data_IF_226334651426
#
_entry.id   IF_226334651426
#
_cell.length_a   1.000
_cell.length_b   1.000
_cell.length_c   1.000
_cell.angle_alpha   90.00
_cell.angle_beta   90.00
_cell.angle_gamma   90.00
#
_symmetry.space_group_name_H-M   'P 1'
#
loop_
_entity.id
_entity.type
_entity.pdbx_description
1 polymer ?
#
# COMPACT_ATOMS: atom_id res chain seq x y z
N UNK A 1 2.78 -31.60 11.99
CA UNK A 1 3.82 -30.50 11.76
C UNK A 1 4.01 -30.04 10.43
N UNK A 2 3.63 -30.67 9.43
CA UNK A 2 3.89 -29.91 7.69
C UNK A 2 2.70 -29.35 7.54
N UNK A 3 1.54 -29.35 8.36
CA UNK A 3 -0.02 -28.43 7.99
C UNK A 3 0.20 -27.26 8.40
N UNK A 4 0.69 -26.83 9.80
CA UNK A 4 0.72 -25.60 10.38
C UNK A 4 1.13 -24.35 9.60
N UNK A 5 2.97 -24.61 9.06
CA UNK A 5 3.41 -23.67 8.00
C UNK A 5 2.81 -23.26 6.91
N UNK A 6 2.15 -24.71 6.36
CA UNK A 6 1.66 -23.79 4.68
C UNK A 6 0.55 -23.01 5.27
N UNK A 7 -0.24 -23.50 6.14
CA UNK A 7 -1.28 -22.19 6.38
C UNK A 7 -1.51 -21.49 7.05
N UNK A 8 0.21 -20.63 7.69
CA UNK A 8 1.06 -19.54 7.60
C UNK A 8 1.14 -18.84 6.44
N UNK A 9 1.69 -19.24 5.68
CA UNK A 9 2.42 -18.86 4.38
C UNK A 9 0.69 -18.41 3.31
N UNK A 10 0.06 -19.20 3.62
CA UNK A 10 -1.36 -18.53 2.82
C UNK A 10 -2.05 -17.46 3.51
N UNK A 11 -1.77 -17.09 4.62
CA UNK A 11 -2.42 -16.18 5.68
C UNK A 11 -1.93 -15.19 5.42
N UNK A 12 -0.25 -15.20 5.46
CA UNK A 12 0.49 -13.81 5.26
C UNK A 12 0.11 -13.90 3.58
N UNK A 13 0.05 -14.46 2.43
CA UNK A 13 -0.38 -13.52 1.51
C UNK A 13 -1.74 -13.02 1.04
N UNK A 14 -2.97 -13.82 1.93
CA UNK A 14 -3.97 -13.18 1.83
C UNK A 14 -4.16 -11.94 2.67
N UNK A 15 -3.47 -11.54 3.54
CA UNK A 15 -3.13 -10.40 4.40
C UNK A 15 -2.60 -9.04 3.22
N UNK A 16 -1.66 -9.66 2.45
CA UNK A 16 -0.95 -8.11 2.17
C UNK A 16 -1.38 -8.09 0.25
N UNK A 17 -3.06 -8.77 -0.03
CA UNK A 17 -4.11 -8.20 -1.47
C UNK A 17 -4.64 -6.86 -0.48
N UNK A 18 -4.98 -5.59 -0.97
CA UNK A 18 -5.48 -4.12 -0.66
C UNK A 18 -6.81 -5.05 -1.29
N UNK A 19 -7.62 -4.87 0.36
CA UNK A 19 -8.88 -5.78 0.04
C UNK A 19 -9.70 -4.70 -1.28
N UNK A 20 -10.08 -5.30 -2.58
CA UNK A 20 -10.64 -4.73 -3.51
C UNK A 20 -11.93 -3.77 -3.07
N UNK A 21 -12.34 -3.94 -1.85
CA UNK A 21 -12.94 -2.99 -1.71
C UNK A 21 -12.69 -1.59 -1.32
N UNK A 22 -11.38 -1.82 -0.91
CA UNK A 22 -10.34 -0.52 -0.13
C UNK A 22 -9.97 0.24 -1.52
N UNK A 23 -9.24 -1.15 -2.51
CA UNK A 23 -9.01 -0.58 -4.23
C UNK A 23 -9.98 0.38 -4.87
N UNK A 24 -11.30 -0.33 -4.38
CA UNK A 24 -12.58 0.09 -5.45
C UNK A 24 -13.02 1.39 -4.77
N UNK A 25 -13.22 1.44 -3.03
CA UNK A 25 -13.10 2.76 -2.51
C UNK A 25 -11.98 4.06 -3.02
N UNK A 26 -10.98 3.53 -3.12
CA UNK A 26 -9.90 4.72 -3.75
C UNK A 26 -9.81 5.32 -5.36
N UNK A 27 -10.79 4.21 -5.84
CA UNK A 27 -10.81 4.48 -7.50
C UNK A 27 -12.36 5.30 -7.38
N UNK A 28 -13.58 4.72 -6.52
CA UNK A 28 -14.78 5.89 -6.79
C UNK A 28 -14.63 7.11 -5.89
N UNK A 29 -13.52 7.20 -4.98
CA UNK A 29 -13.23 8.37 -4.17
C UNK A 29 -12.31 9.60 -5.07
N UNK A 30 -11.53 8.92 -5.98
CA UNK A 30 -10.67 10.22 -7.35
C UNK A 30 -11.98 10.85 -7.37
N UNK A 31 -10.89 12.33 -7.04
CA UNK A 31 -11.92 13.46 -7.47
C UNK A 31 -11.58 14.12 -8.71
N UNK A 32 -12.40 13.89 -9.78
CA UNK A 32 -11.78 14.32 -11.23
C UNK A 32 -11.01 15.31 -11.30
N UNK A 33 -10.01 15.03 -11.97
CA UNK A 33 -8.88 15.31 -12.06
C UNK A 33 -9.38 16.92 -12.79
N UNK A 34 -8.84 18.04 -12.75
CA UNK A 34 -8.81 19.51 -12.93
C UNK A 34 -9.24 19.07 -14.97
N UNK A 35 -9.79 19.88 -15.53
CA UNK A 35 -8.86 19.79 -17.19
C UNK A 35 -7.34 20.29 -17.36
N UNK A 36 -6.80 19.25 -18.27
CA UNK A 36 -5.59 19.41 -19.02
C UNK A 36 -5.29 20.95 -19.56
N UNK A 37 -4.03 21.55 -19.44
CA UNK A 37 -4.19 22.62 -20.18
C UNK A 37 -3.57 22.76 -21.27
N UNK A 38 -4.86 22.86 -22.56
CA UNK A 38 -4.68 23.33 -24.01
C UNK A 38 -3.66 23.95 -23.88
N UNK A 39 -2.21 23.74 -24.33
CA UNK A 39 -1.35 24.85 -24.59
C UNK A 39 -0.76 25.25 -25.74
N UNK A 40 -1.50 24.74 -26.96
CA UNK A 40 -2.19 25.74 -28.03
C UNK A 40 -2.85 26.38 -28.10
N UNK A 41 -3.52 26.47 -27.30
CA UNK A 41 -5.24 27.26 -27.51
C UNK A 41 -4.53 28.18 -26.49
N UNK A 42 -3.46 28.54 -25.49
CA UNK A 42 -3.14 29.16 -24.28
C UNK A 42 -2.46 30.13 -25.85
N UNK A 43 -1.53 29.80 -26.33
CA UNK A 43 -0.47 30.18 -26.86
C UNK A 43 -1.07 31.28 -27.85
N UNK A 44 -2.15 30.54 -28.86
CA UNK A 44 -2.99 31.76 -29.91
C UNK A 44 -3.82 32.25 -29.19
N UNK A 45 -4.47 31.92 -27.62
CA UNK A 45 -4.78 33.60 -27.45
C UNK A 45 -4.66 34.50 -26.66
N UNK A 46 -3.07 33.78 -26.57
CA UNK A 46 -1.91 35.33 -25.61
C UNK A 46 -1.12 36.29 -27.02
N UNK A 47 -1.65 35.67 -28.57
CA UNK A 47 -0.94 36.63 -29.87
C UNK A 47 -1.61 38.06 -29.26
N UNK A 48 -3.11 37.81 -28.83
CA UNK A 48 -4.26 38.79 -29.27
C UNK A 48 -4.47 39.31 -27.89
N UNK A 49 -4.56 38.29 -26.83
CA UNK A 49 -4.90 38.99 -25.46
C UNK A 49 -3.77 39.07 -24.35
N UNK A 50 -3.41 39.92 -23.53
CA UNK A 50 -2.22 40.55 -22.36
C UNK A 50 -2.77 39.29 -21.44
N UNK A 51 -4.12 39.20 -21.09
CA UNK A 51 -4.60 37.97 -20.14
C UNK A 51 -5.53 36.84 -20.83
N UNK A 52 -4.50 35.84 -20.08
CA UNK A 52 -5.71 34.78 -20.67
C UNK A 52 -6.23 33.61 -20.08
N UNK A 53 -7.34 33.67 -19.95
CA UNK A 53 -7.75 32.17 -18.59
C UNK A 53 -8.36 31.12 -18.97
N UNK A 54 -7.25 29.99 -18.99
CA UNK A 54 -7.37 28.25 -19.65
C UNK A 54 -8.85 27.83 -18.97
N UNK A 55 -9.78 26.98 -19.68
CA UNK A 55 -10.54 26.47 -18.88
C UNK A 55 -9.88 25.75 -18.33
N UNK A 56 -11.26 25.99 -17.01
CA UNK A 56 -10.69 25.16 -15.25
C UNK A 56 -9.75 26.16 -14.67
N UNK A 57 -9.57 27.00 -15.09
CA UNK A 57 -8.20 27.60 -13.99
C UNK A 57 -9.45 28.53 -12.91
N UNK A 58 -8.90 27.85 -11.45
CA UNK A 58 -9.54 28.07 -10.50
C UNK A 58 -9.23 29.40 -9.25
N UNK A 59 -8.05 30.02 -10.30
CA UNK A 59 -7.39 31.06 -9.23
C UNK A 59 -8.35 32.63 -9.63
N UNK A 60 -8.79 33.42 -8.26
CA UNK A 60 -9.23 34.38 -8.91
C UNK A 60 -7.97 35.13 -9.02
N UNK A 61 -7.86 36.69 -10.31
CA UNK A 61 -7.54 37.76 -9.96
C UNK A 61 -8.19 38.63 -10.59
N UNK A 62 -7.73 39.88 -9.59
CA UNK A 62 -8.39 41.06 -10.20
C UNK A 62 -7.61 41.96 -11.95
N UNK A 63 -8.18 41.05 -12.95
CA UNK A 63 -7.70 41.58 -13.89
C UNK A 63 -7.55 43.13 -14.62
N UNK A 64 -8.68 43.62 -13.58
CA UNK A 64 -8.62 45.02 -14.32
C UNK A 64 -7.62 45.91 -13.66
N UNK A 65 -7.37 45.44 -12.06
CA UNK A 65 -5.60 46.13 -11.68
C UNK A 65 -4.56 45.81 -12.31
N UNK A 66 -4.81 44.44 -12.84
CA UNK A 66 -3.22 43.73 -13.51
C UNK A 66 -2.97 44.27 -14.92
N UNK A 67 -4.07 44.57 -16.11
CA UNK A 67 -4.25 44.99 -16.75
C UNK A 67 -3.86 46.30 -16.85
N UNK A 68 -4.24 47.08 -16.02
CA UNK A 68 -3.54 48.68 -16.09
C UNK A 68 -2.16 48.57 -15.24
N UNK A 69 -1.59 47.59 -15.01
CA UNK A 69 -0.30 47.55 -14.54
C UNK A 69 0.42 46.36 -15.91
N UNK A 70 0.16 46.03 -16.77
CA UNK A 70 0.49 45.36 -18.00
C UNK A 70 1.39 46.35 -18.84
N UNK A 71 2.83 46.31 -18.89
CA UNK A 71 3.44 46.99 -20.32
C UNK A 71 3.15 46.25 -21.60
N UNK A 72 3.47 45.98 -23.07
CA UNK A 72 2.73 45.50 -24.12
C UNK A 72 3.74 44.55 -23.97
N UNK A 73 4.76 44.14 -23.41
CA UNK A 73 5.56 43.01 -23.87
C UNK A 73 5.24 42.20 -22.60
N UNK A 74 4.32 42.25 -21.65
CA UNK A 74 4.04 41.09 -20.68
C UNK A 74 2.44 40.31 -21.21
N UNK A 75 2.78 39.22 -20.42
CA UNK A 75 1.45 38.43 -21.22
C UNK A 75 1.01 37.44 -19.70
N UNK A 76 -0.32 37.34 -19.28
CA UNK A 76 -0.56 36.20 -17.84
C UNK A 76 -1.38 35.55 -19.04
N UNK A 77 -1.03 34.26 -18.20
CA UNK A 77 -1.61 33.03 -18.31
C UNK A 77 -2.28 32.28 -17.06
N UNK A 78 -3.58 32.31 -16.65
CA UNK A 78 -4.25 31.86 -15.66
C UNK A 78 -4.68 30.41 -16.32
N UNK A 79 -4.03 28.98 -15.49
CA UNK A 79 -4.60 28.04 -15.98
C UNK A 79 -4.68 26.91 -14.63
N UNK A 80 -5.86 26.20 -15.37
CA UNK A 80 -6.09 25.11 -14.20
C UNK A 80 -4.51 24.54 -13.26
N UNK A 81 -4.96 23.88 -11.98
CA UNK A 81 -4.51 22.88 -11.60
C UNK A 81 -3.62 22.19 -12.41
N UNK A 82 -2.02 21.57 -11.98
CA UNK A 82 -1.78 20.58 -12.82
C UNK A 82 -2.21 19.08 -12.78
N UNK A 83 -2.50 18.67 -11.77
CA UNK A 83 -3.04 17.66 -10.89
C UNK A 83 -1.88 17.43 -10.11
N UNK A 84 -1.50 15.88 -9.32
CA UNK A 84 -0.81 15.55 -8.78
C UNK A 84 0.51 14.75 -10.12
N UNK A 85 1.46 14.48 -10.01
CA UNK A 85 2.60 14.21 -10.77
C UNK A 85 2.26 12.53 -10.51
N UNK A 86 2.27 11.90 -11.72
CA UNK A 86 1.90 10.38 -12.03
C UNK A 86 1.33 9.54 -12.57
N UNK A 87 0.41 7.90 -12.27
CA UNK A 87 -0.37 7.50 -12.71
C UNK A 87 -2.02 8.21 -12.39
N UNK A 88 -1.67 8.93 -11.66
CA UNK A 88 -3.70 9.88 -11.14
C UNK A 88 -3.05 11.04 -11.46
N UNK A 89 -2.29 11.21 -12.48
CA UNK A 89 -2.04 12.75 -12.81
C UNK A 89 -2.68 13.17 -14.63
N UNK A 90 -1.79 14.62 -14.85
CA UNK A 90 -2.35 14.69 -16.31
C UNK A 90 -1.11 14.60 -16.89
N UNK A 91 0.37 14.24 -15.72
CA UNK A 91 1.80 13.94 -16.35
C UNK A 91 2.02 13.21 -15.79
N UNK A 92 2.92 11.94 -16.59
CA UNK A 92 4.10 10.99 -15.54
C UNK A 92 4.56 11.14 -14.38
N UNK A 93 5.40 12.31 -14.47
CA UNK A 93 6.26 13.22 -13.85
C UNK A 93 6.89 14.55 -14.84
N UNK A 94 7.79 15.32 -13.76
CA UNK A 94 8.02 16.80 -14.35
C UNK A 94 8.65 17.17 -15.53
N UNK A 95 9.73 16.16 -15.88
CA UNK A 95 9.97 16.44 -17.35
C UNK A 95 9.09 15.98 -18.45
N UNK A 96 7.96 15.24 -18.09
CA UNK A 96 6.85 15.02 -19.10
C UNK A 96 6.28 16.49 -19.34
N UNK A 97 5.82 16.94 -18.11
CA UNK A 97 4.88 18.40 -17.59
C UNK A 97 6.06 19.72 -18.70
N UNK A 98 7.48 19.09 -18.01
CA UNK A 98 8.38 20.53 -18.58
C UNK A 98 8.36 20.02 -20.46
N UNK A 99 8.38 19.45 -21.10
CA UNK A 99 7.99 19.18 -22.57
C UNK A 99 7.07 19.64 -22.90
N UNK A 100 5.95 19.14 -22.80
CA UNK A 100 4.84 19.35 -22.79
C UNK A 100 3.96 21.00 -22.62
N UNK A 101 4.47 21.73 -21.62
CA UNK A 101 4.10 23.04 -20.90
C UNK A 101 4.99 23.87 -20.39
N UNK A 102 5.73 23.75 -19.96
CA UNK A 102 6.62 24.80 -19.23
C UNK A 102 7.85 24.95 -20.84
N UNK A 103 8.40 24.20 -21.32
CA UNK A 103 9.01 24.75 -22.35
C UNK A 103 8.65 25.58 -23.57
N UNK A 104 7.32 24.90 -24.22
CA UNK A 104 6.63 25.44 -25.16
C UNK A 104 6.22 26.96 -24.63
N UNK A 105 5.48 27.06 -23.79
CA UNK A 105 5.18 28.40 -23.14
C UNK A 105 6.24 29.08 -23.06
N UNK A 106 7.78 28.89 -22.29
CA UNK A 106 8.68 29.39 -22.12
C UNK A 106 9.40 30.29 -23.61
N UNK A 107 9.60 29.18 -24.71
CA UNK A 107 10.42 29.49 -25.72
C UNK A 107 9.51 30.31 -26.55
N UNK A 108 8.04 29.86 -26.62
CA UNK A 108 7.38 30.95 -27.14
C UNK A 108 7.28 32.45 -27.27
N UNK A 109 7.48 33.07 -25.14
CA UNK A 109 7.84 34.14 -24.86
C UNK A 109 9.53 34.47 -24.86
N UNK A 110 10.00 33.74 -24.90
CA UNK A 110 11.55 34.17 -25.47
C UNK A 110 11.84 34.40 -26.26
N UNK A 111 11.20 33.50 -27.73
CA UNK A 111 11.63 33.78 -29.52
C UNK A 111 10.61 35.39 -29.74
N UNK A 112 9.82 35.67 -28.49
CA UNK A 112 8.78 37.12 -28.86
C UNK A 112 9.67 38.18 -27.90
N UNK A 113 10.29 37.97 -27.31
CA UNK A 113 10.80 39.08 -26.69
C UNK A 113 9.86 39.62 -24.93
N UNK A 114 8.66 38.29 -24.83
CA UNK A 114 7.87 38.45 -23.89
C UNK A 114 8.20 38.24 -22.68
N UNK A 115 7.54 39.09 -21.49
CA UNK A 115 7.53 38.39 -19.84
C UNK A 115 6.48 37.57 -20.20
N UNK A 116 6.31 36.47 -19.82
CA UNK A 116 5.33 35.70 -19.79
C UNK A 116 5.27 35.42 -18.16
N UNK A 117 4.16 35.17 -17.26
CA UNK A 117 3.41 35.53 -15.78
C UNK A 117 2.93 34.04 -16.23
N UNK A 118 3.20 33.46 -15.68
CA UNK A 118 1.74 31.85 -15.29
C UNK A 118 1.60 31.56 -13.86
N UNK A 119 0.04 31.47 -13.48
CA UNK A 119 -0.25 30.87 -12.56
C UNK A 119 -0.96 29.99 -12.93
N UNK A 120 -0.42 29.18 -12.39
CA UNK A 120 -0.52 27.21 -12.69
C UNK A 120 -1.20 26.63 -11.35
N UNK A 121 -2.75 26.16 -11.45
CA UNK A 121 -3.30 26.40 -9.98
C UNK A 121 -3.01 27.81 -9.09
N UNK A 122 -2.97 27.87 -8.39
CA UNK A 122 -2.21 28.94 -7.49
C UNK A 122 -1.15 29.53 -7.12
N UNK A 123 -0.48 28.55 -7.99
CA UNK A 123 1.43 29.23 -7.81
C UNK A 123 1.42 30.03 -9.13
N UNK A 124 1.93 31.11 -9.31
CA UNK A 124 2.47 32.23 -10.01
C UNK A 124 3.42 32.62 -10.52
N UNK A 125 4.19 32.27 -11.48
CA UNK A 125 5.80 31.98 -11.81
C UNK A 125 5.87 32.88 -13.04
N UNK A 126 7.25 33.87 -13.35
CA UNK A 126 7.78 34.09 -14.79
C UNK A 126 8.47 33.19 -15.53
N UNK A 127 8.72 33.14 -16.81
CA UNK A 127 9.91 32.56 -17.35
C UNK A 127 11.25 32.97 -17.18
N UNK A 128 11.36 34.26 -16.38
CA UNK A 128 12.37 34.52 -15.69
C UNK A 128 13.07 33.62 -14.50
N UNK A 129 12.09 32.41 -14.14
CA UNK A 129 12.88 31.90 -12.97
C UNK A 129 12.20 32.38 -11.78
N UNK A 130 11.48 33.39 -11.47
CA UNK A 130 11.20 33.82 -10.28
C UNK A 130 9.74 33.41 -9.94
N UNK A 131 9.15 33.03 -8.43
CA UNK A 131 8.20 32.62 -8.36
C UNK A 131 7.18 33.76 -7.36
N UNK A 132 5.71 34.00 -7.22
CA UNK A 132 5.72 34.67 -6.31
C UNK A 132 4.45 33.84 -5.58
N UNK A 133 4.41 34.22 -4.59
CA UNK A 133 3.79 33.33 -3.13
C UNK A 133 3.80 34.85 -2.05
N UNK A 134 2.30 35.11 -1.44
CA UNK A 134 2.56 35.41 -0.22
C UNK A 134 3.62 35.02 0.86
N UNK A 135 3.90 36.17 1.44
CA UNK A 135 5.25 35.98 2.15
C UNK A 135 5.40 35.78 3.73
N UNK A 136 4.08 35.98 3.98
CA UNK A 136 3.20 36.28 5.45
C UNK A 136 2.07 35.53 5.50
N UNK A 137 1.57 35.60 6.75
CA UNK A 137 0.25 34.51 6.93
C UNK A 137 -0.82 34.82 6.52
N UNK A 138 -1.36 36.04 6.69
CA UNK A 138 -2.48 36.95 6.63
C UNK A 138 -2.43 37.17 4.85
N UNK A 139 -1.83 37.37 4.34
CA UNK A 139 -1.29 36.83 2.64
C UNK A 139 -1.67 35.42 2.02
N UNK A 140 -0.98 34.58 3.01
CA UNK A 140 -1.36 33.15 2.52
C UNK A 140 -2.49 32.98 2.60
N UNK A 141 -3.38 33.00 3.86
CA UNK A 141 -4.81 33.13 3.99
C UNK A 141 -5.29 33.57 3.04
N UNK A 142 -5.57 34.39 2.80
CA UNK A 142 -6.43 35.54 1.21
C UNK A 142 -5.89 34.32 0.09
N UNK A 143 -4.33 34.13 -0.04
CA UNK A 143 -3.76 33.25 -0.89
C UNK A 143 -4.91 31.90 -1.39
N UNK A 144 -4.86 31.16 -0.22
CA UNK A 144 -5.05 29.94 -0.33
C UNK A 144 -6.23 29.83 0.38
N UNK A 145 -7.27 30.79 0.98
CA UNK A 145 -8.44 30.44 1.55
C UNK A 145 -9.43 31.28 0.20
N UNK A 146 -9.10 32.38 -0.42
CA UNK A 146 -10.00 32.44 -1.61
C UNK A 146 -9.61 32.51 -2.83
N UNK A 147 -8.44 31.71 -2.81
CA UNK A 147 -7.53 30.99 -4.50
C UNK A 147 -7.53 32.61 -5.02
N UNK A 148 -7.57 33.65 -4.07
CA UNK A 148 -6.96 34.97 -4.61
C UNK A 148 -5.11 35.36 -5.17
N UNK A 149 -5.04 35.44 -6.04
CA UNK A 149 -3.29 35.54 -6.73
C UNK A 149 -2.90 36.51 -6.62
N UNK A 150 -3.63 37.52 -6.78
CA UNK A 150 -3.42 38.95 -7.75
C UNK A 150 -2.55 39.68 -6.95
N UNK A 151 -1.97 39.36 -5.85
CA UNK A 151 -0.89 40.09 -4.91
C UNK A 151 0.18 39.05 -5.24
N UNK A 152 0.16 38.18 -5.81
CA UNK A 152 1.26 37.78 -6.28
C UNK A 152 1.63 37.58 -7.69
N UNK A 153 0.75 37.93 -8.84
CA UNK A 153 0.84 38.38 -9.95
C UNK A 153 1.54 39.50 -9.92
N UNK A 154 0.73 40.37 -9.24
CA UNK A 154 1.25 41.94 -9.35
C UNK A 154 2.73 42.29 -8.87
N UNK A 155 3.51 41.26 -7.56
CA UNK A 155 4.75 41.24 -7.78
C UNK A 155 5.43 40.88 -8.68
N UNK A 156 5.09 39.72 -9.09
CA UNK A 156 5.83 39.45 -10.77
C UNK A 156 5.96 40.11 -11.92
N UNK A 157 4.58 41.66 -12.13
CA UNK A 157 4.71 42.13 -13.20
C UNK A 157 5.27 43.70 -12.57
N UNK A 158 5.31 43.86 -11.03
CA UNK A 158 6.62 44.68 -10.40
C UNK A 158 7.97 44.65 -10.57
N UNK A 159 8.26 43.01 -10.34
CA UNK A 159 9.52 42.51 -10.69
C UNK A 159 10.34 42.43 -11.95
N UNK A 160 9.22 42.43 -12.69
CA UNK A 160 9.65 42.38 -14.40
C UNK A 160 9.90 43.64 -14.94
N UNK A 161 9.15 44.87 -14.24
CA UNK A 161 9.35 46.23 -14.34
C UNK A 161 10.76 46.70 -13.91
N UNK A 162 11.46 45.75 -13.12
CA UNK A 162 12.50 46.21 -12.30
C UNK A 162 12.16 47.46 -10.96
N UNK A 163 11.31 47.15 -10.42
CA UNK A 163 10.31 47.99 -9.67
C UNK A 163 10.47 47.69 -8.50
N UNK A 164 10.29 48.34 -7.34
CA UNK A 164 10.51 47.64 -5.67
C UNK A 164 9.50 46.49 -5.78
N UNK A 165 9.53 45.28 -5.15
CA UNK A 165 8.99 44.54 -4.91
C UNK A 165 8.43 44.26 -3.17
N UNK A 166 8.88 45.35 -2.38
CA UNK A 166 8.40 45.14 -1.18
C UNK A 166 7.48 46.45 -1.05
N UNK A 167 6.74 46.88 -2.08
CA UNK A 167 5.54 47.62 -2.33
C UNK A 167 4.34 46.75 -1.71
N UNK A 168 3.49 47.58 -1.06
CA UNK A 168 2.65 46.60 -0.60
C UNK A 168 1.00 46.50 -1.93
N UNK A 169 0.78 45.46 -2.81
CA UNK A 169 -0.26 45.27 -3.03
C UNK A 169 -1.80 46.66 -3.50
N UNK A 170 -1.77 47.55 -4.24
CA UNK A 170 -3.11 48.33 -4.04
C UNK A 170 -4.40 47.81 -4.11
N UNK A 171 -4.18 46.33 -3.76
CA UNK A 171 -5.39 45.39 -3.40
C UNK A 171 -5.70 45.02 -2.10
N UNK A 172 -6.58 45.57 -1.24
CA UNK A 172 -6.99 45.74 0.41
C UNK A 172 -6.56 44.24 0.51
N UNK A 173 -6.62 43.81 1.94
CA UNK A 173 -6.31 42.25 2.58
C UNK A 173 -8.04 42.24 2.81
N UNK A 174 -8.93 40.96 2.78
CA UNK A 174 -9.85 40.76 3.25
C UNK A 174 -10.18 40.91 4.87
N UNK A 175 -10.97 41.26 5.36
CA UNK A 175 -11.28 41.28 6.77
C UNK A 175 -11.67 40.24 7.36
N UNK A 176 -10.42 39.85 8.67
CA UNK A 176 -10.82 38.31 9.15
C UNK A 176 -11.74 38.58 10.71
N UNK A 177 -12.85 37.84 10.16
CA UNK A 177 -14.30 38.33 11.59
C UNK A 177 -14.61 37.69 12.54
N UNK A 178 -15.22 37.57 13.49
CA UNK A 178 -15.21 36.33 14.23
C UNK A 178 -16.72 36.17 13.81
N UNK A 179 -17.12 34.64 14.27
CA UNK A 179 -18.23 34.65 13.96
C UNK A 179 -19.30 34.31 14.65
N UNK A 180 -20.26 34.90 14.35
CA UNK A 180 -21.51 35.27 14.71
C UNK A 180 -22.13 34.13 15.87
N UNK A 181 -22.87 34.73 16.98
CA UNK A 181 -22.92 33.32 17.82
C UNK A 181 -24.23 32.41 17.49
N UNK A 182 -24.68 32.78 16.31
CA UNK A 182 -25.63 32.05 15.81
C UNK A 182 -24.87 30.83 14.50
N UNK A 183 -23.79 32.07 14.08
CA UNK A 183 -23.26 30.74 13.29
C UNK A 183 -22.30 29.67 14.26
N UNK A 184 -21.57 30.15 15.21
CA UNK A 184 -21.01 29.29 16.46
C UNK A 184 -21.99 28.15 16.52
N UNK A 185 -23.32 28.34 17.18
CA UNK A 185 -24.23 27.24 17.42
C UNK A 185 -24.56 26.34 16.64
N UNK A 186 -24.57 26.57 15.24
CA UNK A 186 -24.84 26.25 14.06
C UNK A 186 -24.06 24.78 14.31
N UNK A 187 -23.00 25.32 13.78
CA UNK A 187 -21.60 24.65 13.88
C UNK A 187 -21.43 23.62 14.85
N UNK A 188 -21.28 24.16 16.32
CA UNK A 188 -21.42 23.22 17.94
C UNK A 188 -22.07 22.12 17.73
N UNK A 189 -23.62 21.99 17.00
CA UNK A 189 -24.64 21.43 16.80
C UNK A 189 -24.45 20.05 16.27
N UNK A 190 -23.92 20.82 14.74
CA UNK A 190 -23.87 19.72 14.12
C UNK A 190 -22.32 19.32 14.43
N UNK A 191 -21.29 19.78 14.59
CA UNK A 191 -20.01 18.40 15.30
C UNK A 191 -20.41 17.88 16.60
N UNK A 192 -21.11 17.99 17.14
CA UNK A 192 -21.69 17.12 18.52
C UNK A 192 -22.26 15.97 17.57
N UNK A 193 -22.51 15.84 16.98
CA UNK A 193 -23.72 14.86 16.14
C UNK A 193 -22.51 14.02 15.18
N UNK A 194 -21.58 14.41 14.45
CA UNK A 194 -20.74 14.36 13.50
C UNK A 194 -19.60 15.11 13.70
N UNK A 195 -18.11 14.64 13.79
CA UNK A 195 -17.08 15.03 14.08
C UNK A 195 -16.48 15.53 13.06
N UNK A 196 -16.67 15.07 11.53
CA UNK A 196 -16.84 15.63 10.59
C UNK A 196 -17.76 16.49 9.47
N UNK A 197 -17.56 17.83 9.21
CA UNK A 197 -18.38 18.69 8.66
C UNK A 197 -18.04 19.33 6.67
N UNK A 198 -18.12 18.27 6.13
CA UNK A 198 -18.12 18.80 5.14
C UNK A 198 -18.95 19.42 4.40
N UNK A 199 -18.76 21.18 3.92
CA UNK A 199 -19.85 22.11 3.80
C UNK A 199 -19.83 21.34 2.31
N UNK A 200 -21.45 22.25 1.78
CA UNK A 200 -21.64 21.75 0.23
C UNK A 200 -20.38 22.66 -0.44
N UNK A 201 -20.32 22.20 -2.13
CA UNK A 201 -19.39 22.96 -2.72
C UNK A 201 -17.89 22.89 -2.39
N UNK A 202 -17.75 21.88 -1.27
CA UNK A 202 -16.10 21.88 -1.24
C UNK A 202 -15.95 20.45 -2.27
N UNK A 203 -14.64 20.55 -3.45
CA UNK A 203 -14.64 19.43 -4.40
C UNK A 203 -13.87 18.69 -3.81
N UNK A 204 -12.99 18.67 -2.70
CA UNK A 204 -11.78 18.20 -1.99
C UNK A 204 -12.51 17.29 -0.47
N UNK A 205 -13.39 16.93 -0.06
CA UNK A 205 -14.01 17.08 0.87
C UNK A 205 -12.86 15.95 2.24
N UNK A 206 -12.98 16.25 3.15
CA UNK A 206 -11.97 15.49 4.60
C UNK A 206 -12.94 14.22 4.52
N UNK A 207 -12.00 12.77 3.70
CA UNK A 207 -12.48 11.61 3.94
C UNK A 207 -11.32 11.10 5.01
N UNK A 208 -10.91 11.33 5.71
CA UNK A 208 -9.60 10.86 6.67
C UNK A 208 -10.17 9.87 8.05
N UNK A 209 -9.59 9.09 7.93
CA UNK A 209 -10.11 8.44 9.46
C UNK A 209 -9.46 8.73 10.68
N UNK A 210 -10.83 9.40 11.43
CA UNK A 210 -10.60 10.05 12.87
C UNK A 210 -9.97 8.95 13.73
N UNK A 211 -10.26 7.64 13.83
CA UNK A 211 -9.71 6.71 14.51
C UNK A 211 -8.66 6.36 14.30
N UNK A 212 -8.08 6.28 13.27
CA UNK A 212 -6.03 6.16 12.52
C UNK A 212 -5.55 8.02 12.83
N UNK A 213 -6.19 8.33 12.97
CA UNK A 213 -5.39 10.01 13.39
C UNK A 213 -4.99 9.68 14.83
N UNK A 214 -6.10 9.70 15.91
CA UNK A 214 -6.63 9.32 17.41
C UNK A 214 -5.11 8.41 17.41
N UNK A 215 -5.27 7.17 17.16
CA UNK A 215 -4.20 6.01 17.23
C UNK A 215 -3.02 6.17 16.73
N UNK A 216 -2.34 7.41 15.83
CA UNK A 216 -0.85 7.74 15.84
C UNK A 216 -0.92 9.00 16.23
N UNK A 217 -1.64 9.70 16.16
CA UNK A 217 -1.14 11.29 17.32
C UNK A 217 -1.68 11.59 18.63
N UNK A 218 -2.30 10.32 18.98
CA UNK A 218 -3.55 10.63 20.58
C UNK A 218 -4.16 12.02 20.49
N UNK A 219 -4.29 12.60 18.94
CA UNK A 219 -5.69 13.96 19.15
C UNK A 219 -6.96 13.58 18.90
N UNK A 220 -7.79 13.99 19.78
CA UNK A 220 -9.07 13.87 18.93
C UNK A 220 -9.24 15.04 18.70
N UNK A 221 -10.21 14.40 16.89
CA UNK A 221 -10.32 15.68 16.07
C UNK A 221 -11.47 16.15 15.98
N UNK A 222 -12.27 16.94 15.56
CA UNK A 222 -13.52 17.80 14.81
C UNK A 222 -12.84 18.52 13.49
N UNK A 223 -13.29 18.32 12.24
CA UNK A 223 -12.96 19.19 11.56
C UNK A 223 -14.24 19.55 10.82
N UNK A 224 -14.38 21.01 10.23
CA UNK A 224 -14.87 21.93 9.25
C UNK A 224 -14.42 22.04 7.96
N UNK A 225 -14.17 21.50 7.11
CA UNK A 225 -13.86 22.22 5.81
C UNK A 225 -14.68 22.72 4.44
N UNK A 226 -14.99 23.70 4.56
CA UNK A 226 -15.64 25.06 3.70
C UNK A 226 -14.61 24.98 2.25
N UNK A 227 -15.24 25.40 0.82
CA UNK A 227 -15.17 25.19 -0.24
C UNK A 227 -14.11 26.68 0.16
N UNK A 228 -13.34 26.88 -1.18
CA UNK A 228 -12.66 28.27 -0.95
C UNK A 228 -14.14 29.10 -0.64
N UNK A 229 -13.38 30.88 0.07
CA UNK A 229 -14.38 31.77 0.18
C UNK A 229 -14.27 32.56 -0.80
N UNK A 230 -15.35 33.38 -1.09
CA UNK A 230 -15.57 33.89 -2.05
C UNK A 230 -14.57 35.08 -2.43
N UNK A 231 -13.48 35.95 -3.42
CA UNK A 231 -13.00 36.97 -3.67
C UNK A 231 -13.07 38.08 -2.99
N UNK A 232 -12.84 38.75 -1.84
CA UNK A 232 -13.09 40.07 -1.37
C UNK A 232 -13.56 39.56 -0.28
N UNK A 233 -14.43 38.46 0.00
CA UNK A 233 -15.61 38.42 1.01
C UNK A 233 -14.56 38.37 2.39
N UNK A 234 -14.97 39.09 3.61
CA UNK A 234 -14.67 38.24 4.90
C UNK A 234 -14.86 36.94 5.16
N UNK A 235 -13.63 36.83 5.64
CA UNK A 235 -13.46 35.19 6.30
C UNK A 235 -13.36 35.19 7.67
N UNK A 236 -14.65 34.20 8.10
CA UNK A 236 -14.81 34.07 9.64
C UNK A 236 -14.00 33.00 10.21
N UNK A 237 -13.36 33.66 11.26
CA UNK A 237 -12.58 32.45 12.03
C UNK A 237 -13.47 31.78 13.32
N UNK A 238 -13.62 30.76 12.58
CA UNK A 238 -14.74 29.82 13.43
C UNK A 238 -13.55 29.00 14.11
N UNK A 239 -11.87 28.62 14.32
CA UNK A 239 -11.40 27.76 14.94
C UNK A 239 -11.49 28.05 16.53
N UNK A 240 -11.49 29.03 16.94
CA UNK A 240 -10.85 29.64 18.31
C UNK A 240 -12.45 29.85 19.21
N UNK A 241 -13.38 29.97 18.19
CA UNK A 241 -14.88 30.12 18.67
C UNK A 241 -15.50 28.46 18.91
N UNK A 242 -14.99 27.45 18.19
CA UNK A 242 -15.58 26.44 18.46
C UNK A 242 -14.48 25.65 19.60
N UNK A 243 -13.57 26.03 19.22
CA UNK A 243 -12.40 25.12 20.64
C UNK A 243 -13.21 25.58 22.05
N UNK A 244 -13.65 26.55 22.14
CA UNK A 244 -14.10 27.11 23.21
C UNK A 244 -15.19 26.14 23.96
N UNK A 245 -15.98 25.54 23.08
CA UNK A 245 -17.04 24.81 23.19
C UNK A 245 -16.70 22.86 23.32
N UNK A 246 -15.48 22.58 22.47
CA UNK A 246 -14.48 21.16 22.32
C UNK A 246 -12.73 21.43 23.25
N UNK A 247 -13.18 21.55 24.93
CA UNK A 247 -11.23 22.45 24.94
C UNK A 247 -10.69 21.10 24.71
N UNK A 248 -11.14 19.93 25.12
CA UNK A 248 -10.13 18.44 24.47
C UNK A 248 -10.16 18.29 23.28
N UNK A 249 -10.73 19.03 22.22
CA UNK A 249 -10.84 18.01 20.70
C UNK A 249 -9.74 19.54 19.93
N UNK A 250 -8.68 19.07 18.51
CA UNK A 250 -8.35 20.04 17.87
C UNK A 250 -9.41 19.92 16.51
N UNK A 251 -9.74 21.47 16.89
CA UNK A 251 -10.62 22.16 15.97
C UNK A 251 -9.89 22.20 14.61
N UNK A 252 -9.86 21.74 13.53
CA UNK A 252 -9.35 22.18 12.20
C UNK A 252 -10.42 22.92 11.33
N UNK A 253 -10.36 24.14 10.70
CA UNK A 253 -11.65 24.10 9.68
C UNK A 253 -10.57 24.92 8.34
N UNK A 254 -10.93 24.53 7.39
CA UNK A 254 -10.50 24.53 6.34
C UNK A 254 -11.26 25.43 5.30
N UNK A 255 -10.49 26.06 4.57
CA UNK A 255 -10.95 27.61 3.54
C UNK A 255 -10.63 27.42 2.15
N UNK A 256 -11.03 26.45 1.68
CA UNK A 256 -10.31 25.88 -0.05
C UNK A 256 -8.82 25.16 0.63
N UNK A 257 -7.71 26.28 0.35
CA UNK A 257 -6.55 25.14 0.84
C UNK A 257 -5.50 25.83 2.08
N UNK A 258 -6.73 26.59 2.33
CA UNK A 258 -6.17 26.94 4.19
C UNK A 258 -6.61 26.17 4.71
N UNK A 259 -5.93 26.01 6.18
CA UNK A 259 -6.38 25.45 7.27
C UNK A 259 -5.91 26.26 8.70
N UNK A 260 -6.92 26.50 9.19
CA UNK A 260 -7.45 27.37 10.47
C UNK A 260 -7.11 25.74 11.73
N UNK A 261 -6.51 25.92 13.07
CA UNK A 261 -6.33 25.10 14.04
C UNK A 261 -6.25 25.46 15.21
N UNK A 262 -7.50 25.34 16.22
CA UNK A 262 -6.94 25.74 17.65
C UNK A 262 -7.09 24.24 18.03
N UNK A 263 -7.23 24.69 19.61
CA UNK A 263 -7.26 22.77 20.39
C UNK A 263 -6.32 22.93 21.84
N UNK A 264 -5.84 22.01 22.57
CA UNK A 264 -4.79 21.77 23.09
C UNK A 264 -3.43 21.65 22.59
N UNK A 265 -2.66 22.68 23.27
CA UNK A 265 -1.38 22.56 22.81
C UNK A 265 -0.74 23.79 21.47
N UNK A 266 -1.68 25.31 22.26
CA UNK A 266 -2.26 25.97 20.52
C UNK A 266 -0.82 26.67 20.08
N UNK A 267 0.71 26.95 20.75
CA UNK A 267 2.07 26.84 20.06
C UNK A 267 1.94 25.54 19.38
N UNK A 268 2.45 24.51 19.56
CA UNK A 268 2.67 23.26 19.20
C UNK A 268 1.47 23.03 17.83
N UNK A 269 0.32 23.59 17.82
CA UNK A 269 -0.95 23.16 16.79
C UNK A 269 -0.27 24.48 15.72
N UNK A 270 0.03 25.94 16.10
CA UNK A 270 0.45 27.12 15.20
C UNK A 270 1.25 26.40 14.67
N UNK A 271 2.10 26.17 15.36
CA UNK A 271 3.87 26.25 14.88
C UNK A 271 4.12 24.65 13.93
N UNK A 272 3.25 23.62 13.80
CA UNK A 272 2.65 22.77 13.29
C UNK A 272 1.87 23.67 11.79
N UNK A 273 1.23 24.43 11.70
CA UNK A 273 -0.02 24.88 10.99
C UNK A 273 1.11 25.42 9.89
N UNK A 274 2.00 26.95 10.60
CA UNK A 274 2.87 27.54 9.87
C UNK A 274 4.09 26.92 9.18
N UNK A 275 4.25 25.55 9.67
CA UNK A 275 5.29 24.75 8.92
C UNK A 275 4.72 24.12 7.38
N UNK A 276 3.92 23.15 7.48
CA UNK A 276 3.31 23.32 6.59
C UNK A 276 3.30 24.21 5.37
N UNK A 277 2.36 25.30 5.51
CA UNK A 277 2.94 26.28 4.41
C UNK A 277 4.36 27.17 4.57
N UNK A 278 4.91 26.70 4.93
CA UNK A 278 6.74 27.00 4.83
C UNK A 278 7.40 26.91 3.03
N UNK A 279 7.95 28.13 2.91
CA UNK A 279 8.37 28.13 1.31
C UNK A 279 9.10 26.64 0.62
N UNK A 280 9.44 25.79 1.24
CA UNK A 280 9.53 24.32 0.75
C UNK A 280 7.80 23.58 0.37
N UNK A 281 7.04 24.14 1.07
CA UNK A 281 5.45 23.35 0.35
C UNK A 281 5.04 24.14 -0.64
N UNK A 282 5.84 24.74 -1.21
CA UNK A 282 5.18 25.36 -2.89
C UNK A 282 4.33 24.51 -4.01
N UNK A 283 5.09 23.40 -3.52
CA UNK A 283 4.95 22.89 -4.95
C UNK A 283 3.08 22.38 -4.92
N UNK A 284 2.53 21.88 -4.19
CA UNK A 284 1.34 21.67 -4.00
C UNK A 284 0.37 22.87 -4.41
N UNK A 285 0.79 24.20 -4.44
CA UNK A 285 0.04 25.24 -4.89
C UNK A 285 0.08 25.25 -6.48
N UNK A 286 0.75 24.57 -7.21
CA UNK A 286 0.27 24.26 -8.68
C UNK A 286 -0.49 22.64 -8.89
N UNK A 287 -0.06 21.89 -8.11
CA UNK A 287 -0.78 20.66 -8.63
C UNK A 287 -2.11 20.75 -7.86
N UNK A 288 -2.39 21.33 -7.18
CA UNK A 288 -3.66 21.13 -6.12
C UNK A 288 -3.03 20.66 -4.92
N UNK A 289 -3.53 20.83 -3.48
CA UNK A 289 -3.44 20.44 -2.65
C UNK A 289 -4.64 19.25 -2.24
N UNK A 290 -4.75 18.11 -1.46
CA UNK A 290 -5.39 17.39 -0.71
C UNK A 290 -5.08 17.90 0.49
N UNK A 291 -6.50 18.07 1.04
CA UNK A 291 -7.28 18.50 2.71
C UNK A 291 -6.91 17.18 3.31
N UNK A 292 -6.75 15.66 3.13
CA UNK A 292 -5.99 14.75 4.58
C UNK A 292 -4.99 14.89 4.09
N UNK A 293 -4.22 14.89 3.21
CA UNK A 293 -2.90 15.24 3.66
C UNK A 293 -2.40 16.35 3.97
N UNK A 294 -3.05 17.53 4.35
CA UNK A 294 -2.18 18.70 5.02
C UNK A 294 -2.65 18.56 6.38
N UNK A 295 -3.98 18.34 6.58
CA UNK A 295 -4.75 17.69 7.89
C UNK A 295 -3.13 16.68 8.67
N UNK A 296 -2.77 15.59 8.00
CA UNK A 296 -1.79 14.72 8.05
C UNK A 296 -0.82 15.15 8.86
N UNK A 297 -0.26 16.13 7.50
CA UNK A 297 0.85 16.44 8.04
C UNK A 297 1.16 17.98 9.10
N UNK A 298 0.16 18.61 9.38
CA UNK A 298 -0.11 19.26 10.29
C UNK A 298 -0.14 18.45 11.79
N UNK A 299 -0.76 17.26 11.79
CA UNK A 299 -1.20 16.58 12.82
C UNK A 299 0.03 16.00 13.33
N UNK A 300 1.00 14.99 12.15
CA UNK A 300 2.05 14.26 12.73
C UNK A 300 3.20 15.47 12.73
N UNK A 301 3.14 16.41 12.23
CA UNK A 301 4.18 18.06 13.19
C UNK A 301 4.08 18.07 14.50
N UNK A 302 2.61 18.61 14.51
CA UNK A 302 2.27 18.37 16.16
C UNK A 302 2.24 17.67 17.01
N UNK A 303 2.30 16.47 17.13
CA UNK A 303 2.99 15.34 17.87
C UNK A 303 4.00 15.07 17.53
N UNK A 304 4.87 15.10 16.97
CA UNK A 304 6.34 15.56 17.12
C UNK A 304 6.86 16.34 17.76
N UNK A 305 6.23 17.97 17.28
CA UNK A 305 6.55 18.66 18.54
C UNK A 305 6.27 18.75 19.96
N UNK A 306 5.63 18.06 20.16
CA UNK A 306 5.10 17.53 21.55
C UNK A 306 5.40 16.51 22.32
N UNK A 307 6.13 15.18 21.10
CA UNK A 307 6.94 14.33 21.90
C UNK A 307 7.47 13.88 21.55
N UNK A 308 8.88 14.96 20.31
CA UNK A 308 9.71 15.11 20.21
C UNK A 308 10.45 15.53 20.85
N UNK A 309 12.22 15.79 21.46
CA UNK A 309 12.58 16.72 22.56
C UNK A 309 13.88 17.49 20.97
N UNK A 310 14.08 18.44 21.52
CA UNK A 310 15.32 19.04 20.38
C UNK A 310 16.37 18.27 21.00
N UNK A 311 17.43 17.30 19.83
CA UNK A 311 18.27 16.50 19.85
C UNK A 311 17.70 15.83 21.08
N UNK A 312 16.94 15.14 20.41
CA UNK A 312 16.13 13.72 21.34
C UNK A 312 15.93 12.50 20.60
N UNK A 313 16.46 12.97 19.25
CA UNK A 313 16.08 11.91 18.11
C UNK A 313 17.39 10.66 18.47
N UNK A 314 17.34 9.24 18.49
CA UNK A 314 17.87 8.77 18.75
C UNK A 314 19.05 8.76 17.21
N UNK A 315 20.49 9.08 17.64
CA UNK A 315 21.58 9.05 16.61
C UNK A 315 21.46 7.98 15.72
N UNK A 316 21.54 8.12 14.26
CA UNK A 316 21.60 7.39 13.19
C UNK A 316 22.52 6.07 13.81
N UNK A 317 21.54 4.74 14.23
CA UNK A 317 22.52 3.93 14.35
C UNK A 317 23.78 3.44 13.36
N UNK A 318 24.84 3.27 14.07
CA UNK A 318 25.78 2.80 13.45
C UNK A 318 25.73 1.69 12.68
N UNK A 319 26.51 1.24 11.08
CA UNK A 319 26.36 0.05 10.45
C UNK A 319 26.56 -0.78 11.76
N UNK A 320 27.60 -0.96 12.10
CA UNK A 320 27.77 -1.47 13.68
C UNK A 320 26.78 -2.37 14.67
N UNK A 321 25.83 -0.92 15.04
CA UNK A 321 24.53 -1.78 15.82
C UNK A 321 24.00 -2.16 14.87
N UNK A 322 23.59 -1.85 13.46
CA UNK A 322 22.77 -2.73 12.62
C UNK A 322 23.02 -3.86 11.94
N UNK A 323 24.18 -3.92 12.50
CA UNK A 323 24.79 -5.78 12.32
C UNK A 323 24.49 -6.73 13.25
N UNK A 324 24.85 -5.82 14.35
CA UNK A 324 25.00 -6.73 16.06
C UNK A 324 23.13 -7.13 16.15
N UNK A 325 22.65 -6.14 15.50
CA UNK A 325 20.82 -6.47 15.40
C UNK A 325 20.46 -7.06 14.64
N UNK A 326 20.92 -7.34 13.54
CA UNK A 326 20.58 -8.20 12.15
C UNK A 326 21.24 -9.70 12.49
N UNK A 327 22.54 -9.63 13.30
CA UNK A 327 23.27 -10.73 13.21
C UNK A 327 22.79 -12.51 13.55
N UNK A 328 21.93 -12.09 14.73
CA UNK A 328 21.37 -12.81 15.25
C UNK A 328 20.56 -13.62 14.32
N UNK A 329 19.78 -13.44 13.53
CA UNK A 329 18.85 -13.38 12.67
C UNK A 329 19.34 -13.64 11.35
N UNK A 330 20.70 -12.97 11.13
CA UNK A 330 21.04 -13.80 9.13
C UNK A 330 21.82 -15.21 9.70
N UNK A 331 22.52 -15.17 10.78
CA UNK A 331 23.37 -15.98 11.19
C UNK A 331 22.23 -17.60 12.00
N UNK A 332 21.00 -17.51 12.76
CA UNK A 332 19.88 -17.91 12.63
C UNK A 332 18.80 -18.46 11.42
N UNK A 333 18.94 -17.74 10.81
CA UNK A 333 18.36 -18.06 9.12
C UNK A 333 18.98 -19.30 8.31
N UNK A 334 20.70 -18.67 8.32
CA UNK A 334 21.25 -18.90 7.50
C UNK A 334 21.73 -20.75 7.88
N UNK A 335 21.73 -21.13 9.38
CA UNK A 335 21.84 -21.98 10.32
C UNK A 335 20.90 -23.18 9.93
N UNK A 336 19.54 -22.81 9.96
CA UNK A 336 18.05 -23.26 9.37
C UNK A 336 18.47 -23.62 7.64
N UNK A 337 18.71 -22.92 7.15
CA UNK A 337 18.65 -23.16 5.64
C UNK A 337 19.95 -24.40 5.15
N UNK A 338 21.20 -24.25 5.65
CA UNK A 338 22.59 -25.23 5.36
C UNK A 338 21.94 -26.35 6.48
N UNK A 339 21.64 -26.23 7.53
CA UNK A 339 21.52 -27.38 8.20
C UNK A 339 20.08 -27.93 8.42
N UNK A 340 18.92 -27.31 8.30
CA UNK A 340 17.86 -28.24 8.54
C UNK A 340 16.98 -28.63 7.02
N UNK A 341 17.44 -28.31 5.41
CA UNK A 341 17.15 -28.73 4.24
C UNK A 341 17.79 -29.90 4.36
N UNK A 342 19.06 -30.54 4.64
CA UNK A 342 19.71 -31.53 4.20
C UNK A 342 19.29 -32.74 4.76
N UNK A 343 18.88 -32.06 6.54
CA UNK A 343 18.31 -33.26 7.37
C UNK A 343 16.97 -33.32 7.34
N UNK A 344 16.38 -32.77 6.81
CA UNK A 344 14.94 -33.22 6.42
C UNK A 344 14.86 -34.34 5.37
N UNK A 345 15.40 -33.64 4.31
CA UNK A 345 15.46 -34.24 3.25
C UNK A 345 16.05 -36.32 3.21
N UNK A 346 17.32 -36.15 4.24
CA UNK A 346 17.54 -37.80 4.48
C UNK A 346 16.34 -38.24 5.58
N UNK A 347 16.02 -37.62 6.51
CA UNK A 347 14.84 -38.49 7.21
C UNK A 347 13.27 -38.64 6.12
N UNK A 348 13.13 -37.66 4.89
CA UNK A 348 12.26 -37.69 4.42
C UNK A 348 12.47 -38.94 3.14
N UNK A 349 13.65 -39.61 2.87
CA UNK A 349 14.16 -40.84 2.57
C UNK A 349 14.30 -41.74 3.17
N UNK A 350 14.48 -41.92 4.28
CA UNK A 350 13.99 -43.07 5.14
C UNK A 350 12.94 -43.22 5.26
N UNK A 351 11.81 -42.24 5.59
CA UNK A 351 10.11 -42.87 5.96
C UNK A 351 9.75 -43.54 4.58
N UNK A 352 10.01 -42.65 3.28
CA UNK A 352 9.63 -43.49 2.28
C UNK A 352 10.22 -45.03 2.07
N UNK A 353 11.44 -45.45 2.28
CA UNK A 353 12.05 -46.68 1.78
C UNK A 353 11.29 -47.30 3.23
N UNK A 354 10.73 -47.21 4.05
CA UNK A 354 10.62 -47.71 5.18
C UNK A 354 8.57 -48.26 4.87
N UNK A 355 8.00 -47.34 3.68
CA UNK A 355 6.41 -47.44 3.40
C UNK A 355 6.41 -48.27 2.21
N UNK A 356 7.99 -48.12 1.82
CA UNK A 356 7.80 -49.41 0.53
C UNK A 356 8.15 -50.51 1.09
N UNK A 357 9.07 -50.80 1.99
CA UNK A 357 9.04 -52.28 2.80
C UNK A 357 7.79 -52.70 3.99
N UNK A 358 6.97 -51.78 4.18
CA UNK A 358 5.77 -52.84 4.52
C UNK A 358 4.91 -52.63 3.53
N UNK A 359 4.99 -52.29 2.15
CA UNK A 359 3.81 -52.59 1.20
C UNK A 359 4.77 -53.90 0.83
N UNK A 360 6.11 -53.69 0.09
CA UNK A 360 6.41 -55.43 -0.16
C UNK A 360 6.20 -56.37 1.05
N UNK A 361 6.33 -56.39 2.39
CA UNK A 361 6.16 -57.31 3.82
C UNK A 361 4.58 -57.76 3.26
N UNK A 362 3.41 -56.49 2.74
CA UNK A 362 2.09 -57.19 2.96
C UNK A 362 1.97 -58.04 1.42
N UNK A 363 2.54 -57.64 0.13
CA UNK A 363 2.47 -58.33 -0.33
C UNK A 363 3.08 -59.60 -0.70
N UNK A 364 4.57 -59.96 0.09
CA UNK A 364 4.99 -61.56 0.31
C UNK A 364 4.36 -62.08 0.93
N UNK A 365 3.69 -61.52 2.18
CA UNK A 365 2.59 -62.08 3.26
C UNK A 365 2.03 -62.64 2.79
N UNK A 366 0.62 -62.07 1.76
CA UNK A 366 -0.53 -62.64 1.35
C UNK A 366 -0.22 -63.65 0.40
N UNK A 367 0.89 -63.87 -0.53
CA UNK A 367 1.41 -64.77 -1.35
C UNK A 367 1.70 -65.85 -0.66
N UNK A 368 2.34 -65.57 0.54
CA UNK A 368 3.02 -66.83 1.36
C UNK A 368 1.62 -67.97 1.72
N UNK A 369 1.15 -67.03 2.38
CA UNK A 369 -0.32 -67.45 2.98
C UNK A 369 -1.43 -68.02 1.98
N UNK A 370 -1.35 -67.70 0.65
CA UNK A 370 -2.12 -68.64 -0.32
C UNK A 370 -1.12 -69.77 -0.60
N UNK A 371 0.03 -69.55 -0.81
CA UNK A 371 0.59 -70.67 -1.32
C UNK A 371 0.84 -72.06 -0.12
N UNK A 372 0.66 -71.41 1.54
CA UNK A 372 0.60 -72.75 2.38
C UNK A 372 -1.13 -73.17 2.51
N UNK A 373 -2.09 -71.84 2.13
CA UNK A 373 -3.34 -72.64 1.65
C UNK A 373 -3.79 -73.77 0.74
N UNK A 374 -2.98 -73.33 -0.83
CA UNK A 374 -3.24 -74.08 -1.60
C UNK A 374 -2.94 -75.46 -1.97
N UNK A 375 -1.69 -75.90 -0.85
CA UNK A 375 -0.40 -76.99 -0.34
C UNK A 375 -1.13 -77.86 1.04
N UNK A 376 -2.15 -76.95 1.62
CA UNK A 376 -3.05 -77.91 2.55
C UNK A 376 -4.24 -78.15 1.77
N UNK A 377 -4.75 -77.50 1.16
CA UNK A 377 -5.70 -77.96 0.16
C UNK A 377 -5.20 -79.50 -0.44
N UNK A 378 -4.52 -79.64 -1.38
CA UNK A 378 -3.68 -80.34 -2.17
C UNK A 378 -3.47 -81.61 -0.81
N UNK A 379 -2.98 -81.51 -0.03
CA UNK A 379 -1.95 -82.29 0.84
C UNK A 379 -3.65 -83.12 1.60
N UNK A 380 -4.86 -82.28 1.59
CA UNK A 380 -6.01 -83.16 2.23
C UNK A 380 -6.95 -83.65 0.79
N UNK A 381 -6.33 -83.32 -0.19
CA UNK A 381 -7.13 -84.57 -1.52
C UNK A 381 -6.00 -85.71 -1.61
N UNK A 382 -4.74 -85.37 -0.80
CA UNK A 382 -4.12 -87.42 -1.23
C UNK A 382 -3.71 -87.56 0.52
N UNK A 383 -4.50 -87.40 1.58
CA UNK A 383 -4.73 -87.75 2.98
C UNK A 383 -4.86 -88.91 3.13
N UNK A 384 -4.84 -90.20 2.11
CA UNK A 384 -5.23 -91.15 2.50
C UNK A 384 -4.25 -92.15 2.06
N UNK A 385 -2.89 -91.63 1.18
CA UNK A 385 -2.28 -92.02 0.35
C UNK A 385 -0.91 -91.90 1.04
N UNK A 386 -0.58 -93.21 1.49
CA UNK A 386 0.82 -93.97 2.00
C UNK A 386 2.17 -93.22 1.62
N UNK A 387 2.49 -92.95 0.49
CA UNK A 387 3.64 -92.65 -0.20
C UNK A 387 4.52 -91.71 0.36
N UNK A 388 5.37 -91.97 0.91
CA UNK A 388 6.60 -90.98 1.12
C UNK A 388 6.84 -89.39 0.75
N UNK A 389 5.96 -89.09 -0.81
CA UNK A 389 6.34 -87.67 -0.83
C UNK A 389 5.19 -86.87 -0.45
N UNK A 390 3.78 -87.41 -0.30
CA UNK A 390 2.77 -87.13 0.85
C UNK A 390 3.54 -86.67 2.00
N UNK A 391 4.27 -87.52 2.83
CA UNK A 391 4.71 -86.71 4.30
C UNK A 391 5.74 -86.04 4.26
N UNK A 392 6.67 -85.84 3.05
CA UNK A 392 7.32 -84.84 3.20
C UNK A 392 6.81 -83.69 1.93
N UNK A 393 5.88 -83.74 1.90
CA UNK A 393 4.78 -82.22 1.72
C UNK A 393 4.11 -81.75 2.65
N UNK A 394 3.88 -82.67 3.47
CA UNK A 394 3.06 -82.30 4.44
C UNK A 394 4.26 -81.54 5.73
N UNK A 395 5.57 -82.43 5.79
CA UNK A 395 6.49 -81.62 6.53
C UNK A 395 6.49 -79.48 6.30
N UNK A 396 6.78 -79.67 4.83
CA UNK A 396 7.06 -78.57 4.53
C UNK A 396 5.74 -77.78 4.49
N UNK A 397 4.66 -78.51 4.32
CA UNK A 397 3.17 -77.28 4.80
C UNK A 397 3.63 -76.86 6.33
N UNK A 398 3.88 -77.84 7.16
CA UNK A 398 4.28 -77.32 8.73
C UNK A 398 5.45 -76.46 8.81
N UNK A 399 6.65 -76.57 8.32
CA UNK A 399 7.18 -75.83 8.17
C UNK A 399 7.23 -74.52 7.52
N UNK A 400 6.67 -74.55 6.64
CA UNK A 400 5.90 -73.13 5.73
C UNK A 400 5.18 -72.44 7.10
N UNK A 401 3.79 -73.32 7.83
CA UNK A 401 3.01 -72.57 8.50
C UNK A 401 3.80 -71.95 10.39
N UNK A 402 4.45 -72.73 10.16
CA UNK A 402 5.67 -72.17 11.77
C UNK A 402 6.48 -71.12 11.20
N UNK A 403 6.73 -70.80 9.95
CA UNK A 403 7.88 -70.09 9.53
C UNK A 403 6.91 -68.63 8.87
N UNK A 404 5.76 -69.09 8.86
CA UNK A 404 4.91 -67.71 8.38
C UNK A 404 4.29 -66.98 9.46
N UNK A 405 4.42 -67.68 10.52
CA UNK A 405 4.29 -66.80 12.06
C UNK A 405 5.06 -65.97 12.40
N UNK A 406 5.99 -65.93 12.15
CA UNK A 406 7.70 -66.13 12.98
C UNK A 406 7.96 -64.79 12.06
N UNK A 407 8.12 -64.94 10.92
CA UNK A 407 8.63 -63.68 9.88
C UNK A 407 8.03 -62.49 9.65
N UNK A 408 9.04 -61.67 9.97
CA UNK A 408 9.09 -60.04 10.07
C UNK A 408 9.35 -59.48 9.17
N UNK A 409 9.81 -60.16 7.92
CA UNK A 409 10.22 -59.37 7.15
C UNK A 409 10.08 -59.64 5.51
N UNK A 410 9.67 -59.10 4.13
CA UNK A 410 9.15 -59.60 3.18
C UNK A 410 10.29 -60.47 2.62
N UNK A 411 11.77 -60.91 2.71
CA UNK A 411 12.28 -61.80 2.30
C UNK A 411 12.43 -63.01 2.84
N UNK A 412 11.76 -62.98 4.18
CA UNK A 412 11.32 -64.19 5.00
C UNK A 412 10.24 -64.51 4.28
N UNK A 413 9.17 -63.65 3.99
CA UNK A 413 8.19 -64.46 3.64
C UNK A 413 8.11 -65.17 2.15
N UNK A 414 8.74 -64.15 1.66
CA UNK A 414 9.53 -64.87 0.01
C UNK A 414 10.02 -66.43 0.21
N UNK A 415 10.87 -66.42 1.52
CA UNK A 415 11.06 -67.61 2.12
C UNK A 415 10.42 -68.96 1.96
N UNK A 416 9.42 -68.52 2.59
CA UNK A 416 7.76 -69.38 3.45
C UNK A 416 7.13 -69.35 2.11
N UNK A 417 6.81 -68.81 1.25
CA UNK A 417 6.45 -68.95 -0.16
C UNK A 417 6.74 -69.84 -1.10
N UNK A 418 8.41 -70.04 -0.76
CA UNK A 418 9.37 -70.60 -1.66
C UNK A 418 9.02 -72.25 -1.21
N UNK A 419 9.06 -72.27 0.22
CA UNK A 419 8.86 -73.98 0.88
C UNK A 419 7.75 -74.39 0.45
N UNK A 420 6.58 -73.79 0.52
CA UNK A 420 5.63 -74.34 0.64
C UNK A 420 4.77 -74.66 -1.15
N UNK A 421 5.75 -73.84 -1.73
CA UNK A 421 5.43 -73.77 -3.25
C UNK A 421 6.08 -75.31 -3.98
N UNK A 422 7.38 -75.70 -3.13
CA UNK A 422 8.21 -77.08 -3.12
C UNK A 422 7.57 -77.83 -2.60
N UNK A 423 6.10 -77.92 -1.68
CA UNK A 423 5.57 -79.10 -1.56
C UNK A 423 4.44 -79.18 -2.12
N UNK A 424 3.78 -78.45 -2.97
CA UNK A 424 3.03 -78.51 -3.87
C UNK A 424 3.01 -78.71 -5.47
N UNK A 425 4.63 -78.57 -6.15
CA UNK A 425 5.34 -79.03 -6.53
C UNK A 425 5.45 -80.31 -6.84
N UNK A 426 5.83 -81.10 -5.55
CA UNK A 426 6.33 -82.41 -5.61
C UNK A 426 4.74 -83.38 -5.10
N UNK A 427 3.99 -82.07 -5.11
CA UNK A 427 2.80 -83.46 -5.04
C UNK A 427 2.36 -83.61 -6.42
N UNK A 428 2.12 -82.56 -7.64
CA UNK A 428 1.77 -82.39 -9.19
C UNK A 428 2.87 -83.40 -9.36
N UNK A 429 4.07 -83.07 -9.06
CA UNK A 429 4.81 -83.68 -10.72
C UNK A 429 5.02 -85.27 -10.23
N UNK A 430 4.54 -85.96 -8.89
CA UNK A 430 4.60 -87.08 -8.66
C UNK A 430 2.88 -87.89 -9.14
N UNK A 431 1.94 -87.45 -8.81
CA UNK A 431 0.66 -87.33 -9.52
C UNK A 431 0.55 -87.77 -10.78
N UNK A 432 1.26 -86.96 -11.55
CA UNK A 432 1.49 -87.01 -13.19
C UNK A 432 2.22 -88.15 -13.60
N UNK A 433 3.53 -88.74 -12.66
CA UNK A 433 3.99 -90.14 -12.94
C UNK A 433 3.88 -91.16 -12.24
N UNK A 434 3.00 -91.52 -11.70
CA UNK A 434 2.53 -92.92 -10.59
C UNK A 434 4.11 -93.46 -10.48
N UNK A 435 4.91 -94.22 -9.93
CA UNK A 435 6.04 -94.62 -10.30
C UNK A 435 5.55 -96.37 -9.50
N UNK A 436 5.35 -97.17 -10.61
CA UNK A 436 4.96 -98.33 -10.35
C UNK A 436 5.75 -99.62 -9.94
N UNK A 437 5.44 -100.20 -9.07
CA UNK A 437 6.19 -101.08 -8.78
C UNK A 437 6.85 -102.17 -9.29
N UNK A 438 8.06 -102.36 -9.42
CA UNK A 438 8.65 -103.54 -9.71
C UNK A 438 10.48 -102.96 -9.98
N UNK A 439 11.62 -104.30 -9.67
CA UNK A 439 11.45 -105.59 -8.77
C UNK A 439 12.58 -105.60 -8.53
N UNK A 440 13.37 -106.78 -7.57
CA UNK A 440 14.26 -107.35 -6.85
C UNK A 440 14.93 -107.98 -8.10
N UNK A 441 15.99 -107.77 -8.60
CA UNK A 441 16.85 -109.24 -8.21
C UNK A 441 18.39 -108.98 -7.95
#
# INVERSE_FOLDING_TARGET
MVTALTWALLLIGALLTPDPALAQRAEDSAAPLPPKLDVEAALAALETEQIYRAPGAVAYLDEELIRAELTDDMRVLVAPFTGPYGAEGHYANSEEYRTQVFRPLRDWAEDRGLVLIRVEGLLASSNKGVSAVASDLDGLRRHLGQYDVTSSVWTLVQHAKGSDTDAEPPHPMPEWVDPTPQQTAELVERLRRDRVYNAPGREDPFQGSLDLIRESTGFTLRVVAFPPVEPGEPMVDYAPALAEHFPDDVILVAYGDWLEIAGPHPVALSSARNYAYGRYQQGPYRAGMVLDDRIGTVLSRADELLTQHPFGRPQPKTVEQLITELAPWLLGGSALVLGGVPLAREFGRRMRSARTEREAFRYAKARAFAAIAELGEELLAHRDDPAPYVAAAAERHAAASALFEQATTSAAMKEVHDIADKGSRSLRKRAQHPTGPGTRT
#
